data_IF_193119087171
#
_entry.id   IF_193119087171
#
_cell.length_a   1.000
_cell.length_b   1.000
_cell.length_c   1.000
_cell.angle_alpha   90.00
_cell.angle_beta   90.00
_cell.angle_gamma   90.00
#
_symmetry.space_group_name_H-M   'P 1'
#
loop_
_entity.id
_entity.type
_entity.pdbx_description
1 polymer ?
#
# COMPACT_ATOMS: atom_id res chain seq x y z
N UNK A 1 -37.44 30.34 47.29
CA UNK A 1 -38.72 29.76 46.69
C UNK A 1 -37.85 27.84 45.93
N UNK A 2 -38.91 26.72 46.57
CA UNK A 2 -38.41 25.52 46.31
C UNK A 2 -38.77 24.78 45.03
N UNK A 3 -37.79 23.91 44.48
CA UNK A 3 -38.07 23.13 43.50
C UNK A 3 -38.82 22.29 42.99
N UNK A 4 -40.05 22.55 42.24
CA UNK A 4 -40.79 21.10 41.38
C UNK A 4 -40.61 19.71 41.50
N UNK A 5 -41.16 18.44 41.88
CA UNK A 5 -40.10 17.09 41.85
C UNK A 5 -40.63 16.54 40.41
N UNK A 6 -40.12 15.49 39.91
CA UNK A 6 -40.39 14.80 38.75
C UNK A 6 -41.55 13.97 39.21
N UNK A 7 -42.21 13.50 37.70
CA UNK A 7 -43.16 12.23 38.10
C UNK A 7 -42.71 11.06 37.99
N UNK A 8 -43.13 10.14 38.59
CA UNK A 8 -42.58 8.55 38.94
C UNK A 8 -43.51 7.99 37.86
N UNK A 9 -42.31 6.80 37.26
CA UNK A 9 -42.80 5.93 36.46
C UNK A 9 -43.90 4.62 37.04
N UNK A 10 -44.61 4.65 35.61
CA UNK A 10 -45.47 4.32 35.66
C UNK A 10 -45.77 2.54 35.24
N UNK A 11 -45.65 1.85 35.61
CA UNK A 11 -46.00 0.27 35.90
C UNK A 11 -47.07 0.03 34.65
N UNK A 12 -46.63 -0.66 33.65
CA UNK A 12 -47.99 -1.67 33.03
C UNK A 12 -47.84 -3.44 32.95
N UNK A 13 -48.68 -3.72 33.42
CA UNK A 13 -48.70 -4.88 33.79
C UNK A 13 -49.21 -5.96 32.60
N UNK A 14 -48.59 -6.89 32.77
CA UNK A 14 -49.20 -8.30 32.02
C UNK A 14 -50.39 -8.62 31.42
N UNK A 15 -51.13 -9.34 29.86
CA UNK A 15 -51.97 -9.64 29.94
C UNK A 15 -51.59 -11.10 28.85
N UNK A 16 -52.24 -12.53 29.17
CA UNK A 16 -51.64 -13.27 28.62
C UNK A 16 -52.05 -13.29 27.29
N UNK A 17 -51.88 -14.40 26.58
CA UNK A 17 -52.04 -15.77 25.29
C UNK A 17 -53.33 -15.71 24.65
N UNK A 18 -53.55 -16.08 23.36
CA UNK A 18 -52.52 -17.76 23.21
C UNK A 18 -52.52 -17.19 21.21
N UNK A 19 -51.25 -18.12 20.65
CA UNK A 19 -51.56 -19.00 19.88
C UNK A 19 -51.97 -18.72 18.55
N UNK A 20 -51.06 -18.38 17.60
CA UNK A 20 -50.89 -19.25 16.29
C UNK A 20 -50.06 -19.38 15.47
N UNK A 21 -49.20 -20.54 15.57
CA UNK A 21 -48.13 -21.06 14.72
C UNK A 21 -48.75 -21.20 13.00
N UNK A 22 -47.85 -19.96 12.64
CA UNK A 22 -47.47 -19.75 11.30
C UNK A 22 -46.50 -20.86 10.39
N UNK A 23 -46.71 -21.69 10.05
CA UNK A 23 -45.97 -22.73 9.24
C UNK A 23 -45.79 -21.85 8.06
N UNK A 24 -44.30 -21.71 7.37
CA UNK A 24 -43.84 -21.37 5.73
C UNK A 24 -44.38 -22.53 5.52
N UNK A 25 -45.79 -22.20 4.46
CA UNK A 25 -45.08 -23.04 2.96
C UNK A 25 -44.17 -22.48 2.17
N UNK A 26 -43.48 -23.49 2.02
CA UNK A 26 -42.46 -23.78 0.67
C UNK A 26 -42.94 -23.92 -0.55
N UNK A 27 -42.94 -22.62 -1.42
CA UNK A 27 -43.48 -22.51 -2.65
C UNK A 27 -42.42 -23.20 -3.48
N UNK A 28 -42.82 -24.36 -3.94
CA UNK A 28 -42.19 -24.98 -5.02
C UNK A 28 -42.51 -24.21 -6.42
N UNK A 29 -41.05 -23.58 -7.34
CA UNK A 29 -41.16 -23.32 -8.44
C UNK A 29 -40.45 -24.66 -9.43
N UNK A 30 -41.45 -24.90 -10.48
CA UNK A 30 -41.36 -25.76 -11.29
C UNK A 30 -40.10 -25.53 -12.29
N UNK A 31 -39.23 -26.59 -12.40
CA UNK A 31 -38.27 -26.83 -13.31
C UNK A 31 -39.05 -26.99 -14.97
N UNK A 32 -38.36 -26.43 -15.67
CA UNK A 32 -38.60 -26.72 -17.16
C UNK A 32 -37.82 -28.22 -17.51
N UNK A 33 -38.09 -29.00 -18.43
CA UNK A 33 -37.00 -30.10 -18.88
C UNK A 33 -36.14 -29.44 -19.64
N UNK A 34 -34.79 -29.47 -19.63
CA UNK A 34 -33.30 -29.12 -20.57
C UNK A 34 -33.74 -30.24 -21.67
N UNK A 35 -34.24 -29.82 -22.98
CA UNK A 35 -33.77 -30.25 -24.24
C UNK A 35 -32.48 -30.90 -24.75
N UNK A 36 -32.17 -32.79 -24.77
CA UNK A 36 -30.89 -32.41 -25.05
C UNK A 36 -31.17 -32.50 -26.81
N UNK A 37 -30.27 -31.91 -26.86
CA UNK A 37 -30.00 -32.07 -28.59
C UNK A 37 -28.46 -32.84 -28.84
N UNK A 38 -28.20 -33.37 -30.02
CA UNK A 38 -27.52 -34.26 -30.12
C UNK A 38 -26.38 -33.99 -30.68
N UNK A 39 -25.30 -34.17 -29.86
CA UNK A 39 -23.84 -34.23 -30.79
C UNK A 39 -23.44 -34.59 -32.54
N UNK A 40 -22.84 -33.40 -32.40
CA UNK A 40 -22.52 -33.89 -33.76
C UNK A 40 -20.53 -33.98 -33.80
N UNK A 41 -19.99 -34.48 -33.93
CA UNK A 41 -18.64 -34.66 -34.17
C UNK A 41 -18.40 -34.48 -35.47
N UNK A 42 -17.89 -33.06 -35.97
CA UNK A 42 -16.65 -33.24 -36.45
C UNK A 42 -15.33 -32.42 -36.37
N UNK A 43 -14.54 -33.15 -36.19
CA UNK A 43 -12.89 -32.87 -36.04
C UNK A 43 -12.83 -31.82 -37.43
N UNK A 44 -12.00 -31.00 -37.23
CA UNK A 44 -11.22 -29.75 -38.21
C UNK A 44 -9.65 -30.10 -37.94
N UNK A 45 -9.41 -30.71 -39.08
CA UNK A 45 -7.67 -30.46 -39.82
C UNK A 45 -7.22 -29.53 -39.52
N UNK A 46 -5.73 -29.70 -38.96
CA UNK A 46 -4.55 -28.63 -38.63
C UNK A 46 -3.88 -28.89 -39.94
N UNK A 47 -3.22 -27.50 -40.42
CA UNK A 47 -2.73 -27.34 -41.16
C UNK A 47 -1.29 -26.81 -40.76
N UNK A 48 -0.60 -27.71 -41.11
CA UNK A 48 0.89 -27.47 -41.00
C UNK A 48 1.69 -26.74 -41.81
N UNK A 49 2.13 -25.46 -40.70
CA UNK A 49 3.24 -24.10 -41.69
C UNK A 49 4.56 -24.92 -41.74
N UNK A 50 5.51 -25.29 -42.70
CA UNK A 50 6.40 -25.35 -42.54
C UNK A 50 7.03 -24.42 -42.65
N UNK A 51 8.18 -24.31 -41.53
CA UNK A 51 9.14 -22.99 -41.40
C UNK A 51 10.55 -23.70 -41.79
N UNK A 52 10.68 -22.93 -43.08
CA UNK A 52 12.18 -22.78 -43.41
C UNK A 52 12.85 -21.85 -42.96
N UNK A 53 13.82 -22.71 -42.09
CA UNK A 53 15.11 -21.81 -41.55
C UNK A 53 15.77 -20.95 -42.33
N UNK A 54 16.39 -19.55 -42.53
CA UNK A 54 17.22 -18.83 -42.87
C UNK A 54 18.30 -18.22 -41.82
N UNK A 55 19.62 -18.51 -41.73
CA UNK A 55 20.63 -17.64 -41.47
C UNK A 55 20.45 -16.60 -40.76
N UNK A 56 21.29 -16.76 -39.76
CA UNK A 56 22.81 -15.74 -39.58
C UNK A 56 23.09 -14.56 -40.01
N UNK A 57 22.55 -13.38 -38.73
CA UNK A 57 23.23 -11.96 -38.97
C UNK A 57 23.77 -11.73 -37.63
N UNK A 58 25.35 -11.91 -37.40
CA UNK A 58 25.67 -11.03 -36.17
C UNK A 58 26.21 -10.05 -36.47
N UNK A 59 25.52 -9.17 -35.14
CA UNK A 59 25.76 -7.65 -35.53
C UNK A 59 26.27 -7.28 -34.11
N UNK A 60 27.69 -7.49 -33.88
CA UNK A 60 28.23 -6.44 -32.51
C UNK A 60 28.53 -5.19 -32.70
N UNK A 61 27.55 -4.44 -32.05
CA UNK A 61 27.34 -3.49 -31.46
C UNK A 61 28.97 -2.98 -30.54
N UNK A 62 30.14 -2.76 -30.57
CA UNK A 62 31.41 -2.13 -30.61
C UNK A 62 31.25 -1.12 -29.73
N UNK A 63 31.25 -0.79 -28.26
CA UNK A 63 31.16 0.46 -27.11
C UNK A 63 32.64 0.97 -27.76
N UNK A 64 32.46 2.43 -28.31
CA UNK A 64 33.69 3.34 -28.18
C UNK A 64 33.58 4.04 -26.73
N UNK A 65 34.90 3.73 -26.34
CA UNK A 65 35.28 4.51 -25.04
C UNK A 65 36.65 5.24 -25.63
N UNK A 66 36.21 6.38 -25.56
CA UNK A 66 37.61 7.58 -25.60
C UNK A 66 38.18 7.78 -24.64
N UNK A 67 39.15 7.39 -24.62
CA UNK A 67 40.53 7.12 -23.86
C UNK A 67 41.26 8.91 -23.92
N UNK A 68 41.23 9.39 -23.30
CA UNK A 68 42.35 10.71 -23.58
C UNK A 68 44.05 10.72 -22.56
N UNK A 69 44.56 11.07 -23.10
CA UNK A 69 46.13 10.71 -22.96
C UNK A 69 46.59 12.01 -22.38
N UNK A 70 47.08 11.22 -21.50
CA UNK A 70 48.11 12.44 -20.01
C UNK A 70 49.06 12.80 -20.86
N UNK A 71 49.74 14.16 -21.14
CA UNK A 71 50.94 14.16 -21.89
C UNK A 71 51.57 14.89 -20.86
N UNK A 72 52.31 14.50 -20.12
CA UNK A 72 53.77 14.89 -19.20
C UNK A 72 54.69 15.80 -20.23
N UNK A 73 54.80 17.09 -19.03
CA UNK A 73 55.57 17.78 -19.99
C UNK A 73 56.87 18.14 -18.55
N UNK A 74 58.49 17.50 -18.55
CA UNK A 74 58.97 17.67 -17.48
C UNK A 74 60.12 19.16 -18.35
N UNK A 75 60.03 19.96 -16.96
CA UNK A 75 61.21 21.19 -17.86
C UNK A 75 62.06 21.35 -16.00
N UNK A 76 62.49 21.11 -16.08
CA UNK A 76 64.33 21.42 -15.73
C UNK A 76 64.69 22.32 -15.04
N UNK A 77 65.49 22.42 -13.78
CA UNK A 77 66.00 22.97 -13.21
C UNK A 77 67.11 24.04 -13.49
N UNK A 78 67.08 25.40 -12.66
CA UNK A 78 68.14 26.23 -12.31
C UNK A 78 68.06 26.72 -11.16
N UNK A 79 69.41 27.01 -10.66
CA UNK A 79 69.76 27.07 -9.26
C UNK A 79 70.04 29.00 -9.52
N UNK A 80 69.52 30.26 -8.77
CA UNK A 80 69.62 30.99 -8.19
C UNK A 80 69.91 31.31 -6.95
N UNK A 81 71.03 31.45 -6.51
CA UNK A 81 71.26 32.43 -4.60
C UNK A 81 71.20 33.67 -4.59
N UNK A 82 70.71 34.36 -4.11
CA UNK A 82 70.67 35.48 -3.78
C UNK A 82 69.51 36.00 -2.76
N UNK A 83 70.37 36.09 -0.94
CA UNK A 83 69.39 36.88 -0.35
C UNK A 83 69.95 38.26 -0.66
N UNK A 84 69.00 39.14 0.07
CA UNK A 84 69.24 40.07 0.94
C UNK A 84 67.52 40.58 1.86
N UNK A 85 67.85 40.57 3.24
CA UNK A 85 67.58 41.33 4.02
C UNK A 85 66.00 42.08 3.85
N UNK A 86 65.42 41.77 4.75
CA UNK A 86 64.40 42.74 5.68
C UNK A 86 63.82 44.16 5.14
N UNK A 87 62.49 44.37 5.00
CA UNK A 87 61.96 45.91 5.06
C UNK A 87 60.64 45.30 5.55
N UNK A 88 59.99 45.11 6.80
CA UNK A 88 58.60 45.12 7.51
C UNK A 88 57.19 46.28 6.66
N UNK A 89 56.47 45.73 6.27
CA UNK A 89 55.05 46.64 5.54
C UNK A 89 54.20 45.85 6.17
N UNK A 90 52.90 46.45 6.69
CA UNK A 90 51.76 46.10 7.18
C UNK A 90 51.10 45.14 6.59
N UNK A 91 50.27 43.98 7.23
CA UNK A 91 49.23 43.46 6.45
C UNK A 91 47.96 44.23 5.91
N UNK A 92 47.91 44.10 5.13
CA UNK A 92 46.76 44.73 3.88
C UNK A 92 45.72 43.79 4.22
N UNK A 93 44.46 44.34 4.39
CA UNK A 93 43.26 42.93 4.28
C UNK A 93 43.09 42.34 2.80
N UNK A 94 43.07 41.37 2.63
CA UNK A 94 43.06 41.00 1.07
C UNK A 94 41.26 40.75 1.40
N UNK A 95 40.24 40.95 1.11
CA UNK A 95 39.14 40.79 0.71
C UNK A 95 38.96 39.94 0.32
N UNK A 96 38.67 38.40 0.80
CA UNK A 96 38.35 36.96 0.22
C UNK A 96 37.43 37.20 -0.46
N UNK A 97 36.81 37.59 -1.66
CA UNK A 97 35.76 37.42 -2.96
C UNK A 97 35.31 35.85 -3.04
N UNK A 98 34.29 35.52 -2.38
CA UNK A 98 33.40 34.26 -2.25
C UNK A 98 33.44 34.10 -3.57
N UNK A 99 33.82 32.87 -3.87
CA UNK A 99 33.79 32.28 -5.66
C UNK A 99 32.25 32.55 -5.92
N UNK A 100 31.86 32.73 -6.62
CA UNK A 100 30.41 33.39 -7.12
C UNK A 100 30.17 31.88 -7.66
N UNK A 101 28.53 30.88 -7.16
CA UNK A 101 27.83 29.77 -7.45
C UNK A 101 28.10 29.76 -9.15
N UNK A 102 28.11 28.87 -9.81
CA UNK A 102 27.49 29.20 -11.45
C UNK A 102 26.10 29.12 -11.05
N UNK A 103 25.41 29.90 -11.93
CA UNK A 103 24.25 29.83 -12.45
C UNK A 103 23.66 28.60 -12.52
N UNK A 104 22.72 28.37 -11.64
CA UNK A 104 21.44 27.12 -11.49
C UNK A 104 20.81 27.26 -12.63
N UNK A 105 20.84 25.72 -13.46
CA UNK A 105 20.70 25.61 -15.28
C UNK A 105 18.89 26.24 -14.94
N UNK A 106 18.42 27.45 -15.56
CA UNK A 106 17.22 27.72 -16.04
C UNK A 106 16.41 26.57 -16.53
N UNK A 107 15.21 26.33 -15.86
CA UNK A 107 14.37 25.21 -16.20
C UNK A 107 13.92 25.55 -17.30
N UNK A 108 13.25 25.01 -18.34
CA UNK A 108 11.86 24.99 -19.78
C UNK A 108 10.79 25.89 -19.16
N UNK A 109 9.99 25.91 -19.97
CA UNK A 109 8.62 26.47 -19.23
C UNK A 109 7.90 24.94 -19.29
N UNK A 110 8.21 23.99 -20.12
CA UNK A 110 8.10 22.99 -19.55
C UNK A 110 8.59 22.24 -18.62
N UNK A 111 9.64 22.10 -18.10
CA UNK A 111 10.00 21.42 -16.69
C UNK A 111 9.61 22.09 -15.56
N UNK A 112 8.87 23.71 -16.16
CA UNK A 112 8.58 24.43 -14.52
C UNK A 112 7.05 23.89 -14.59
N UNK A 113 6.26 23.80 -15.70
CA UNK A 113 5.19 22.99 -15.73
C UNK A 113 4.78 21.57 -15.27
N UNK A 114 5.97 20.52 -15.19
CA UNK A 114 6.26 19.65 -15.06
C UNK A 114 6.51 19.59 -13.59
N UNK A 115 7.49 20.32 -12.95
CA UNK A 115 7.81 20.36 -11.64
C UNK A 115 6.38 21.08 -10.80
N UNK A 116 5.71 21.68 -11.18
CA UNK A 116 4.45 22.97 -10.74
C UNK A 116 3.58 21.09 -10.73
N UNK A 117 3.34 20.29 -11.73
CA UNK A 117 2.95 19.70 -11.32
C UNK A 117 2.92 18.35 -10.93
N UNK A 118 4.13 17.86 -10.12
CA UNK A 118 4.84 17.25 -9.57
C UNK A 118 4.91 17.61 -7.75
N UNK A 119 4.74 19.24 -7.74
CA UNK A 119 4.74 19.25 -6.10
C UNK A 119 3.10 19.44 -5.66
N UNK A 120 2.20 19.66 -6.73
CA UNK A 120 0.81 18.71 -6.79
C UNK A 120 0.92 17.55 -6.29
N UNK A 121 1.52 16.72 -7.07
CA UNK A 121 1.09 15.13 -6.55
C UNK A 121 2.42 14.63 -5.46
N UNK A 122 2.80 15.77 -5.41
CA UNK A 122 4.12 15.23 -3.65
C UNK A 122 3.36 16.21 -2.52
N UNK A 123 3.29 15.16 -1.37
CA UNK A 123 2.94 16.25 -0.45
C UNK A 123 3.76 17.54 0.30
N UNK A 124 3.20 18.17 0.40
CA UNK A 124 3.57 19.73 0.59
C UNK A 124 5.02 19.38 1.74
N UNK A 125 6.17 19.60 1.36
CA UNK A 125 7.35 19.56 2.39
C UNK A 125 6.95 20.90 3.41
N UNK A 126 6.47 20.77 5.12
CA UNK A 126 6.43 21.64 6.16
C UNK A 126 4.98 22.12 5.64
N UNK A 127 4.03 21.63 6.34
CA UNK A 127 2.93 22.01 7.36
C UNK A 127 3.33 21.88 8.42
N UNK A 128 3.39 22.63 9.83
CA UNK A 128 3.61 22.11 11.43
C UNK A 128 2.30 21.26 11.67
N UNK A 129 2.55 20.38 11.95
CA UNK A 129 1.25 19.28 12.50
C UNK A 129 1.71 20.13 14.06
N UNK A 130 0.45 19.91 14.44
CA UNK A 130 0.49 20.26 16.17
C UNK A 130 1.92 19.46 16.44
N UNK A 131 2.60 19.41 17.22
CA UNK A 131 3.73 18.33 17.94
C UNK A 131 2.79 17.28 18.98
N UNK A 132 3.02 16.23 18.65
CA UNK A 132 2.25 15.12 19.08
C UNK A 132 2.20 15.27 20.84
N UNK A 133 1.48 15.09 21.56
CA UNK A 133 1.77 15.22 23.10
C UNK A 133 2.63 14.37 23.71
N UNK A 134 3.25 14.46 24.78
CA UNK A 134 4.23 13.94 24.98
C UNK A 134 4.49 12.31 24.98
N UNK A 135 5.08 11.65 24.11
CA UNK A 135 4.67 10.05 23.84
C UNK A 135 5.11 9.38 25.77
N UNK A 136 4.35 8.64 25.68
CA UNK A 136 4.37 8.00 26.96
C UNK A 136 4.90 6.67 25.92
N UNK A 137 6.21 6.21 26.34
CA UNK A 137 6.78 5.18 25.62
C UNK A 137 6.47 4.12 26.50
N UNK A 138 5.14 3.11 25.67
CA UNK A 138 5.00 1.95 26.31
C UNK A 138 5.75 1.00 25.83
N UNK A 139 6.57 0.86 27.06
CA UNK A 139 7.88 -1.01 26.21
C UNK A 139 6.52 -1.43 25.66
N UNK A 140 7.31 -1.66 24.31
CA UNK A 140 6.82 -3.20 23.76
C UNK A 140 6.90 -3.96 24.64
N UNK A 141 5.46 -4.89 24.96
CA UNK A 141 5.51 -6.39 24.71
C UNK A 141 6.90 -7.46 24.65
N UNK A 142 7.81 -7.23 25.56
CA UNK A 142 9.25 -7.99 25.31
C UNK A 142 8.40 -9.29 23.78
N UNK A 143 8.72 -9.30 22.80
CA UNK A 143 8.65 -10.01 21.86
C UNK A 143 8.87 -12.16 22.15
N UNK A 144 8.92 -12.36 23.36
CA UNK A 144 9.10 -13.41 23.96
C UNK A 144 7.51 -13.14 25.12
N UNK A 145 7.30 -12.24 25.35
CA UNK A 145 6.18 -12.78 26.33
C UNK A 145 4.58 -12.51 25.21
N UNK A 146 4.46 -13.98 25.30
CA UNK A 146 3.48 -14.34 23.81
C UNK A 146 1.68 -13.59 25.10
N UNK A 147 1.37 -12.23 24.26
CA UNK A 147 0.18 -12.12 25.43
C UNK A 147 -1.26 -13.34 25.21
N UNK A 148 -1.34 -13.49 26.80
CA UNK A 148 -2.31 -14.29 27.31
C UNK A 148 -3.23 -14.50 26.37
N UNK A 149 -3.57 -15.94 26.09
CA UNK A 149 -4.37 -16.44 24.90
C UNK A 149 -5.84 -16.01 25.37
N UNK A 150 -6.33 -15.04 24.32
CA UNK A 150 -7.93 -14.37 24.93
C UNK A 150 -8.86 -16.25 24.58
N UNK A 151 -9.82 -16.32 26.00
CA UNK A 151 -10.32 -17.18 26.04
C UNK A 151 -11.21 -17.85 24.43
N UNK A 152 -11.19 -18.43 23.97
CA UNK A 152 -11.64 -19.00 22.57
C UNK A 152 -10.29 -18.54 20.94
N UNK A 153 -9.34 -17.88 21.54
CA UNK A 153 -8.32 -17.66 20.59
C UNK A 153 -7.31 -19.00 20.26
N UNK A 154 -6.63 -18.82 18.86
CA UNK A 154 -6.18 -20.37 18.32
C UNK A 154 -4.74 -20.69 19.54
N UNK A 155 -4.67 -21.85 20.06
CA UNK A 155 -3.71 -22.35 20.75
C UNK A 155 -2.80 -22.90 19.85
N UNK A 156 -1.46 -22.79 20.23
CA UNK A 156 -0.36 -23.17 19.67
C UNK A 156 0.26 -24.49 20.53
N UNK A 157 -0.09 -25.68 19.17
CA UNK A 157 0.43 -26.82 19.81
C UNK A 157 1.71 -27.09 19.38
N UNK A 158 2.72 -26.76 18.75
CA UNK A 158 3.98 -26.86 18.15
C UNK A 158 4.86 -25.98 19.07
N UNK A 159 5.95 -26.35 19.41
CA UNK A 159 7.44 -25.90 19.80
C UNK A 159 8.26 -25.38 18.52
N UNK A 160 7.30 -25.89 17.04
CA UNK A 160 8.35 -25.49 16.06
C UNK A 160 8.41 -24.16 15.97
N UNK A 161 9.66 -23.48 15.69
CA UNK A 161 10.00 -22.51 15.51
C UNK A 161 10.09 -21.60 14.01
N UNK A 162 9.20 -20.33 14.17
CA UNK A 162 8.84 -19.65 12.79
C UNK A 162 10.05 -19.93 11.91
N UNK A 163 9.28 -20.18 10.46
CA UNK A 163 10.63 -20.01 9.54
C UNK A 163 11.12 -18.63 9.70
N UNK A 164 12.53 -19.01 8.61
CA UNK A 164 13.15 -17.81 9.24
C UNK A 164 13.17 -16.96 7.23
N UNK A 165 12.00 -15.81 7.48
CA UNK A 165 12.44 -15.46 5.82
C UNK A 165 12.78 -13.58 6.07
N UNK A 166 12.64 -13.44 4.74
CA UNK A 166 13.98 -12.13 3.98
C UNK A 166 13.17 -11.14 5.00
N UNK A 167 11.99 -11.07 5.23
CA UNK A 167 11.34 -9.73 5.87
C UNK A 167 11.64 -9.00 7.06
N UNK A 168 12.47 -8.01 7.60
CA UNK A 168 12.65 -7.66 8.68
C UNK A 168 11.60 -7.44 9.77
N UNK A 169 10.23 -6.72 9.30
CA UNK A 169 9.37 -6.61 10.12
C UNK A 169 8.46 -7.55 9.80
N UNK A 170 7.81 -7.78 10.93
CA UNK A 170 6.67 -8.86 10.46
C UNK A 170 5.86 -9.15 11.77
N UNK A 171 4.16 -8.95 11.48
CA UNK A 171 3.54 -9.24 12.39
C UNK A 171 1.86 -10.20 11.50
N UNK A 172 1.74 -11.29 12.48
CA UNK A 172 1.25 -12.60 12.35
C UNK A 172 -0.40 -12.50 13.09
N UNK A 173 -1.07 -11.68 12.29
CA UNK A 173 -2.56 -11.85 13.29
C UNK A 173 -3.43 -13.04 13.26
N UNK A 174 -4.31 -13.28 13.80
CA UNK A 174 -5.63 -13.90 13.96
C UNK A 174 -6.69 -13.11 13.95
N UNK A 175 -7.58 -13.32 13.30
CA UNK A 175 -8.34 -12.23 12.57
C UNK A 175 -9.90 -12.50 13.69
N UNK A 176 -10.35 -13.49 14.59
CA UNK A 176 -10.96 -13.43 15.25
C UNK A 176 -10.52 -13.05 16.61
N UNK A 177 -9.79 -13.20 17.42
CA UNK A 177 -9.12 -12.85 18.61
C UNK A 177 -8.32 -11.80 18.55
N UNK A 178 -7.59 -11.39 17.59
CA UNK A 178 -7.01 -10.42 17.24
C UNK A 178 -5.32 -10.86 17.81
N UNK A 179 -5.42 -12.00 18.69
CA UNK A 179 -4.03 -12.10 18.90
C UNK A 179 -2.45 -12.52 17.82
N UNK A 180 -1.72 -11.71 18.54
CA UNK A 180 -0.78 -11.78 17.61
C UNK A 180 0.23 -13.33 17.69
N UNK A 181 0.64 -14.23 16.57
CA UNK A 181 0.54 -15.23 16.72
C UNK A 181 2.31 -15.52 16.45
N UNK A 182 2.61 -14.34 15.73
CA UNK A 182 4.14 -14.39 15.41
C UNK A 182 4.27 -12.64 15.18
N UNK A 183 5.49 -12.32 15.84
CA UNK A 183 6.07 -11.03 15.70
C UNK A 183 7.70 -10.92 15.36
N UNK A 184 8.06 -9.87 14.73
CA UNK A 184 9.89 -9.65 14.67
C UNK A 184 9.26 -8.17 14.41
N UNK A 185 10.33 -7.32 15.08
CA UNK A 185 10.48 -5.79 15.27
C UNK A 185 8.99 -5.41 14.29
N UNK A 186 8.04 -5.87 14.83
CA UNK A 186 6.62 -5.16 14.32
C UNK A 186 6.05 -4.25 14.42
N UNK A 187 7.05 -3.94 15.42
CA UNK A 187 6.26 -2.10 15.63
C UNK A 187 7.19 -1.01 15.50
N UNK A 188 7.99 -1.08 14.70
CA UNK A 188 8.84 -0.19 14.06
C UNK A 188 8.77 0.20 12.96
N UNK A 189 8.30 1.58 12.90
CA UNK A 189 8.01 2.73 12.05
C UNK A 189 8.82 2.45 10.81
N UNK A 190 8.08 2.35 9.71
CA UNK A 190 8.91 2.32 8.44
C UNK A 190 8.17 2.49 7.21
N UNK A 191 8.34 3.08 6.24
CA UNK A 191 7.58 3.63 5.19
C UNK A 191 6.37 2.13 4.70
N UNK A 192 5.31 2.43 4.19
CA UNK A 192 4.65 1.34 3.94
C UNK A 192 3.87 1.04 2.53
N UNK A 193 4.78 1.96 2.08
CA UNK A 193 4.36 2.00 0.43
C UNK A 193 2.88 1.77 0.09
N UNK A 194 2.40 1.34 -1.11
CA UNK A 194 1.36 1.01 -1.04
C UNK A 194 0.50 -0.03 -0.33
N UNK A 195 0.65 -0.18 0.52
CA UNK A 195 -0.42 -0.93 1.73
C UNK A 195 -1.01 -0.21 2.46
N UNK A 196 -0.69 1.60 2.15
CA UNK A 196 -1.31 2.63 2.59
C UNK A 196 -2.60 2.46 2.29
N UNK A 197 -3.01 2.32 1.25
CA UNK A 197 -4.28 2.02 -0.08
C UNK A 197 -5.38 1.27 1.17
N UNK A 198 -4.72 0.51 1.87
CA UNK A 198 -5.66 -0.14 2.89
C UNK A 198 -6.59 0.98 3.48
N UNK A 199 -6.10 1.56 3.74
CA UNK A 199 -6.65 2.87 4.67
C UNK A 199 -7.21 3.72 3.96
N UNK A 200 -6.74 4.02 2.82
CA UNK A 200 -7.66 4.94 1.49
C UNK A 200 -8.66 4.08 1.31
N UNK A 201 -8.59 2.89 0.95
CA UNK A 201 -9.84 2.05 0.61
C UNK A 201 -10.74 2.19 1.32
N UNK A 202 -10.81 1.87 2.59
CA UNK A 202 -11.84 1.78 3.91
C UNK A 202 -12.33 2.76 3.96
N UNK A 203 -11.66 4.19 3.86
CA UNK A 203 -12.26 5.39 4.43
C UNK A 203 -12.84 5.64 2.98
N UNK A 204 -12.64 5.62 1.82
CA UNK A 204 -13.66 5.81 0.97
C UNK A 204 -14.90 4.38 1.16
N UNK A 205 -14.41 3.81 1.60
CA UNK A 205 -16.44 3.07 1.65
C UNK A 205 -17.35 3.18 2.33
N UNK A 206 -16.35 3.82 3.55
CA UNK A 206 -16.94 4.23 4.94
C UNK A 206 -17.95 5.85 5.05
N UNK A 207 -17.13 6.83 3.89
CA UNK A 207 -17.53 8.08 3.99
C UNK A 207 -17.75 8.40 2.54
N UNK A 208 -17.95 7.69 1.61
CA UNK A 208 -18.15 7.77 -0.05
C UNK A 208 -19.93 7.86 -0.29
N UNK A 209 -19.61 8.34 -1.02
CA UNK A 209 -21.31 7.88 -1.49
C UNK A 209 -21.52 6.26 -2.13
N UNK A 210 -22.65 6.24 -2.95
CA UNK A 210 -22.52 4.42 -3.54
C UNK A 210 -21.56 4.77 -5.02
N UNK A 211 -21.31 3.27 -4.62
CA UNK A 211 -19.71 2.88 -5.46
C UNK A 211 -20.25 3.07 -6.89
N UNK A 212 -21.52 3.13 -7.67
CA UNK A 212 -21.80 3.51 -8.85
C UNK A 212 -22.09 4.69 -9.06
N UNK A 213 -21.59 5.85 -7.82
CA UNK A 213 -21.53 7.11 -8.39
C UNK A 213 -20.29 7.51 -9.29
N UNK A 214 -20.69 8.27 -10.49
CA UNK A 214 -19.00 8.70 -11.51
C UNK A 214 -19.05 9.73 -11.07
N UNK A 215 -17.37 9.82 -11.03
CA UNK A 215 -16.41 11.37 -11.03
C UNK A 215 -15.85 11.39 -12.45
N UNK A 216 -15.92 12.99 -12.56
CA UNK A 216 -14.95 13.21 -13.83
C UNK A 216 -13.71 13.61 -13.39
N UNK A 217 -12.47 13.19 -13.49
CA UNK A 217 -10.82 12.90 -13.13
C UNK A 217 -10.61 14.48 -13.68
N UNK A 218 -9.56 14.41 -12.46
CA UNK A 218 -8.53 15.19 -12.38
C UNK A 218 -7.35 15.43 -12.61
N UNK A 219 -6.80 13.84 -12.28
CA UNK A 219 -5.60 13.38 -12.10
C UNK A 219 -4.95 12.70 -13.73
N UNK A 220 -3.86 13.11 -13.99
CA UNK A 220 -3.08 12.53 -14.97
C UNK A 220 -2.43 11.38 -14.77
N UNK A 221 -2.62 9.94 -14.90
CA UNK A 221 -1.88 8.98 -15.23
C UNK A 221 -0.43 9.19 -15.65
N UNK A 222 -0.21 9.98 -16.70
CA UNK A 222 1.24 10.32 -17.77
C UNK A 222 1.68 10.85 -17.01
N UNK A 223 1.66 12.13 -15.77
CA UNK A 223 1.97 13.15 -15.22
C UNK A 223 2.78 12.24 -14.04
N UNK A 224 1.62 11.82 -13.47
CA UNK A 224 2.53 11.27 -11.97
C UNK A 224 3.52 9.90 -12.47
N UNK A 225 3.48 8.99 -13.44
CA UNK A 225 4.10 8.61 -13.98
C UNK A 225 5.92 9.12 -14.89
N UNK A 226 5.53 10.09 -14.98
CA UNK A 226 6.62 11.38 -15.71
C UNK A 226 7.51 12.08 -14.11
N UNK A 227 6.49 11.80 -13.29
CA UNK A 227 7.04 12.93 -12.18
C UNK A 227 7.88 11.32 -11.35
N UNK A 228 7.32 10.91 -10.72
CA UNK A 228 8.19 9.94 -9.42
C UNK A 228 8.29 7.97 -10.04
N UNK A 229 7.53 7.86 -11.51
CA UNK A 229 7.39 6.52 -11.90
C UNK A 229 6.38 5.44 -11.21
N UNK A 230 5.29 6.45 -10.94
CA UNK A 230 3.99 6.21 -10.15
C UNK A 230 3.60 4.51 -10.92
N UNK A 231 3.47 3.83 -9.97
CA UNK A 231 1.68 2.40 -10.74
C UNK A 231 0.53 3.21 -10.66
N UNK A 232 0.12 2.88 -11.83
CA UNK A 232 -1.57 3.77 -12.26
C UNK A 232 -2.30 2.69 -12.81
N UNK A 233 -3.34 2.96 -12.57
CA UNK A 233 -4.68 2.39 -13.70
C UNK A 233 -4.46 3.00 -14.64
N UNK A 234 -4.01 4.49 -14.99
CA UNK A 234 -3.88 4.90 -16.61
C UNK A 234 -5.30 6.08 -16.57
N UNK A 235 -5.86 7.14 -15.52
CA UNK A 235 -6.09 7.70 -15.45
C UNK A 235 -5.98 8.92 -15.99
N UNK A 236 -6.80 9.63 -17.10
CA UNK A 236 -6.50 10.73 -17.50
C UNK A 236 -7.93 12.02 -17.15
N UNK A 237 -7.43 13.19 -17.23
CA UNK A 237 -8.25 14.51 -16.77
C UNK A 237 -9.60 14.11 -18.04
N UNK A 238 -10.62 14.74 -17.30
CA UNK A 238 -11.81 14.36 -17.79
C UNK A 238 -12.83 13.48 -18.40
N UNK A 239 -12.00 12.14 -18.29
CA UNK A 239 -12.79 10.50 -17.83
C UNK A 239 -13.98 10.77 -17.14
N UNK A 240 -14.49 9.84 -17.08
CA UNK A 240 -15.63 9.60 -16.43
C UNK A 240 -15.67 8.46 -15.87
N UNK A 241 -15.23 8.02 -14.35
CA UNK A 241 -15.27 7.14 -13.63
C UNK A 241 -15.95 6.86 -12.44
N UNK A 242 -16.28 5.15 -12.35
CA UNK A 242 -17.62 5.20 -11.11
C UNK A 242 -16.11 5.19 -9.83
N UNK A 243 -16.83 5.47 -8.65
CA UNK A 243 -16.11 4.56 -7.66
C UNK A 243 -15.67 3.21 -7.42
N UNK A 244 -16.48 2.63 -7.78
CA UNK A 244 -16.04 1.09 -7.61
C UNK A 244 -14.86 0.74 -8.22
N UNK A 245 -15.03 1.55 -9.97
CA UNK A 245 -13.86 1.27 -10.93
C UNK A 245 -12.49 2.01 -10.24
N UNK A 246 -12.86 2.92 -9.52
CA UNK A 246 -11.88 3.71 -8.98
C UNK A 246 -10.79 3.07 -7.82
N UNK A 247 -12.03 2.49 -6.80
CA UNK A 247 -11.21 1.25 -5.84
C UNK A 247 -10.67 0.01 -6.64
N UNK A 248 -10.97 -0.53 -7.29
CA UNK A 248 -10.50 -1.50 -7.89
C UNK A 248 -9.42 -1.12 -8.57
N UNK A 249 -8.80 0.25 -9.13
CA UNK A 249 -8.10 0.54 -9.80
C UNK A 249 -6.40 1.07 -8.55
N UNK A 250 -7.09 0.90 -7.28
CA UNK A 250 -6.37 1.42 -6.60
C UNK A 250 -6.03 0.11 -5.82
N UNK A 251 -6.77 -0.65 -5.84
CA UNK A 251 -5.92 -1.88 -5.23
C UNK A 251 -5.81 -3.13 -6.12
N UNK A 252 -5.92 -2.96 -7.24
CA UNK A 252 -5.48 -4.14 -8.18
C UNK A 252 -4.06 -3.58 -8.59
N UNK A 253 -4.07 -3.27 -9.58
CA UNK A 253 -3.02 -2.75 -10.19
C UNK A 253 -1.72 -1.53 -9.46
N UNK A 254 -2.44 -1.09 -8.17
CA UNK A 254 -1.62 -0.15 -7.08
C UNK A 254 -1.72 1.21 -7.40
N UNK A 255 -2.85 1.70 -8.58
CA UNK A 255 -2.91 2.73 -8.94
C UNK A 255 -2.55 4.24 -7.58
N UNK A 256 -1.99 5.15 -8.04
CA UNK A 256 -1.45 6.43 -7.44
C UNK A 256 -2.89 7.15 -7.82
N UNK A 257 -2.88 7.46 -9.20
CA UNK A 257 -3.93 8.07 -9.81
C UNK A 257 -4.52 7.62 -9.28
N UNK A 258 -5.76 6.68 -9.11
CA UNK A 258 -6.67 6.38 -8.72
C UNK A 258 -7.02 6.57 -6.88
N UNK A 259 -6.00 6.27 -6.40
CA UNK A 259 -5.88 6.77 -4.96
C UNK A 259 -5.98 8.02 -5.17
N UNK A 260 -5.73 8.73 -5.36
CA UNK A 260 -5.45 10.63 -5.46
C UNK A 260 -6.53 10.81 -6.19
N UNK A 261 -6.94 10.51 -7.17
CA UNK A 261 -8.49 10.70 -7.62
C UNK A 261 -10.22 10.94 -7.11
N UNK A 262 -9.94 9.43 -5.78
CA UNK A 262 -10.24 9.34 -4.63
C UNK A 262 -10.48 10.06 -3.88
N UNK A 263 -9.11 10.55 -3.54
CA UNK A 263 -9.04 11.83 -2.25
C UNK A 263 -9.77 13.41 -2.81
N UNK A 264 -9.33 13.90 -4.00
CA UNK A 264 -9.97 14.85 -4.44
C UNK A 264 -11.43 14.73 -4.65
N UNK A 265 -12.11 14.04 -5.18
CA UNK A 265 -13.39 13.09 -5.55
C UNK A 265 -14.02 13.32 -4.17
N UNK A 266 -14.01 12.94 -2.97
CA UNK A 266 -14.66 12.63 -1.92
C UNK A 266 -14.31 13.33 -0.46
N UNK A 267 -13.15 14.09 -0.49
CA UNK A 267 -13.08 15.13 0.41
C UNK A 267 -13.04 16.54 -0.48
N UNK A 268 -13.09 16.99 -1.41
CA UNK A 268 -12.41 17.92 -2.32
C UNK A 268 -11.13 18.45 -2.23
N UNK A 269 -10.12 17.53 -1.37
CA UNK A 269 -8.62 18.20 -1.63
C UNK A 269 -8.02 16.90 -0.73
N UNK A 270 -6.81 16.76 -1.09
CA UNK A 270 -5.98 15.43 -0.59
C UNK A 270 -5.79 15.51 0.86
N UNK A 271 -5.22 16.88 1.13
CA UNK A 271 -5.05 17.26 2.85
C UNK A 271 -6.41 16.57 3.52
N UNK A 272 -7.12 17.18 3.15
CA UNK A 272 -8.78 16.29 3.92
C UNK A 272 -8.89 14.98 3.84
N UNK A 273 -8.21 14.36 2.63
CA UNK A 273 -8.80 13.23 3.06
C UNK A 273 -7.85 11.89 3.80
N UNK A 274 -6.40 12.81 3.50
CA UNK A 274 -5.48 12.79 4.47
C UNK A 274 -5.94 12.64 6.00
N UNK A 275 -6.76 13.77 6.45
CA UNK A 275 -7.23 13.80 7.51
C UNK A 275 -8.00 12.30 8.08
N UNK A 276 -9.10 11.94 7.50
CA UNK A 276 -9.62 11.29 7.30
C UNK A 276 -9.13 9.85 8.03
N UNK A 277 -8.17 9.82 6.64
CA UNK A 277 -7.21 8.23 7.32
C UNK A 277 -6.67 8.55 8.19
N UNK A 278 -5.90 9.30 8.69
CA UNK A 278 -5.33 9.45 10.38
C UNK A 278 -6.54 9.88 11.32
N UNK A 279 -7.61 10.16 11.40
CA UNK A 279 -8.72 10.17 12.44
C UNK A 279 -9.10 8.64 12.00
N UNK A 280 -9.04 7.38 11.23
CA UNK A 280 -9.15 5.91 10.92
C UNK A 280 -8.24 5.70 11.92
N UNK A 281 -7.10 6.17 11.35
CA UNK A 281 -6.54 5.33 12.33
C UNK A 281 -5.53 5.65 13.77
N UNK A 282 -6.26 6.93 14.38
CA UNK A 282 -6.65 7.06 15.82
C UNK A 282 -7.54 6.58 16.63
N UNK A 283 -8.87 6.44 15.86
CA UNK A 283 -9.91 5.54 16.15
C UNK A 283 -9.63 3.88 16.28
N UNK A 284 -8.61 3.56 15.62
CA UNK A 284 -8.14 1.96 15.51
C UNK A 284 -6.87 2.25 16.61
N UNK A 285 -6.67 3.05 17.08
CA UNK A 285 -5.28 3.05 18.40
C UNK A 285 -4.29 2.71 17.54
N UNK A 286 -4.00 3.12 16.56
CA UNK A 286 -2.82 2.72 16.00
C UNK A 286 -1.70 3.56 15.72
N UNK A 287 -0.44 3.16 16.96
CA UNK A 287 0.50 4.46 17.77
C UNK A 287 1.58 4.36 17.28
N UNK A 288 1.57 3.63 15.75
CA UNK A 288 3.09 3.84 14.52
C UNK A 288 2.90 3.69 13.32
N UNK A 289 1.62 4.56 13.51
CA UNK A 289 0.84 5.00 11.64
C UNK A 289 0.86 6.47 11.88
N UNK A 290 1.70 7.05 10.55
CA UNK A 290 1.03 8.23 10.19
C UNK A 290 0.97 8.46 8.71
N UNK A 291 -0.08 8.97 7.88
CA UNK A 291 -0.21 9.26 6.74
C UNK A 291 0.00 10.78 6.11
N UNK A 292 0.44 10.75 5.14
CA UNK A 292 0.65 11.90 4.49
C UNK A 292 0.10 12.31 3.25
N UNK A 293 0.11 10.76 2.48
CA UNK A 293 -0.53 10.21 0.90
C UNK A 293 -1.61 9.62 1.13
N UNK A 294 -2.49 9.88 0.21
CA UNK A 294 -3.67 8.24 0.33
C UNK A 294 -2.59 7.51 -0.92
N UNK A 295 -1.87 7.58 -1.21
CA UNK A 295 -0.97 6.79 -2.40
C UNK A 295 0.01 5.72 -1.55
N UNK A 296 0.71 6.29 -0.77
CA UNK A 296 1.87 5.70 0.25
C UNK A 296 3.04 5.78 -0.47
N UNK A 297 3.13 6.79 -1.13
CA UNK A 297 4.55 7.56 -1.41
C UNK A 297 5.51 7.87 -0.37
N UNK A 298 6.57 8.11 -0.70
CA UNK A 298 7.27 8.14 0.29
C UNK A 298 7.92 9.50 0.95
N UNK A 299 7.25 9.63 2.14
CA UNK A 299 7.97 11.12 3.28
C UNK A 299 8.02 10.94 4.41
N UNK A 300 9.24 11.23 4.95
CA UNK A 300 9.58 11.24 6.17
C UNK A 300 8.53 11.07 7.75
N UNK A 301 7.34 11.89 7.11
CA UNK A 301 6.10 11.99 7.67
C UNK A 301 5.32 10.56 7.58
N UNK A 302 5.92 10.31 6.52
CA UNK A 302 4.81 8.53 5.79
C UNK A 302 5.16 7.28 6.11
N UNK A 303 4.53 6.82 7.90
CA UNK A 303 5.08 5.48 8.24
C UNK A 303 3.79 4.93 8.69
N UNK A 304 4.20 3.71 8.90
CA UNK A 304 3.52 2.58 9.80
C UNK A 304 4.39 1.31 10.05
N UNK A 305 3.96 0.57 11.12
CA UNK A 305 4.40 -0.57 11.52
C UNK A 305 3.93 -2.18 10.87
N UNK A 306 4.17 -2.62 10.59
CA UNK A 306 3.84 -4.24 10.51
C UNK A 306 2.77 -4.81 11.31
N UNK A 307 2.76 -4.55 12.82
CA UNK A 307 1.16 -4.74 13.54
C UNK A 307 0.63 -3.68 13.28
N UNK A 308 0.57 -2.15 13.05
CA UNK A 308 -1.05 -1.49 12.84
C UNK A 308 -1.10 -2.17 11.49
N UNK A 309 -0.46 -2.29 10.04
CA UNK A 309 -1.08 -2.34 9.02
C UNK A 309 -1.43 -3.65 9.29
N UNK A 310 -1.47 -5.35 9.87
CA UNK A 310 -1.97 -6.31 10.34
C UNK A 310 -3.32 -5.63 10.90
N UNK A 311 -3.35 -5.18 11.80
CA UNK A 311 -4.67 -4.60 12.45
C UNK A 311 -5.45 -3.69 11.98
N UNK A 312 -4.76 -2.48 10.69
CA UNK A 312 -5.82 -1.91 9.96
C UNK A 312 -6.82 -3.12 8.67
N UNK A 313 -6.08 -3.74 8.47
CA UNK A 313 -6.45 -4.85 7.11
C UNK A 313 -7.53 -5.60 7.75
N UNK A 314 -7.34 -6.47 9.42
CA UNK A 314 -8.45 -6.94 10.24
C UNK A 314 -9.56 -6.35 9.82
N UNK A 315 -9.23 -4.77 10.38
CA UNK A 315 -10.49 -4.05 10.60
C UNK A 315 -11.13 -3.69 8.89
N UNK A 316 -10.23 -3.35 8.49
CA UNK A 316 -10.61 -3.41 6.80
C UNK A 316 -11.71 -4.63 6.01
N UNK A 317 -10.98 -5.55 6.34
CA UNK A 317 -12.00 -7.02 5.66
C UNK A 317 -12.78 -7.26 6.46
N UNK A 318 -13.48 -6.75 7.61
CA UNK A 318 -14.70 -6.79 8.00
C UNK A 318 -15.70 -6.48 7.38
N UNK A 319 -15.15 -5.11 5.87
CA UNK A 319 -16.22 -5.20 5.24
C UNK A 319 -16.22 -5.65 4.40
N UNK A 320 -17.48 -6.19 3.66
CA UNK A 320 -17.99 -6.79 2.83
C UNK A 320 -17.18 -6.46 1.05
N UNK A 321 -17.57 -5.59 0.99
CA UNK A 321 -17.02 -4.60 -0.46
C UNK A 321 -15.83 -4.53 -0.37
N UNK A 322 -15.14 -3.98 1.04
CA UNK A 322 -13.03 -4.04 0.96
C UNK A 322 -12.91 -5.80 0.35
N UNK A 323 -13.57 -6.51 1.19
CA UNK A 323 -13.37 -8.16 0.99
C UNK A 323 -13.21 -8.33 -0.57
N UNK A 324 -14.31 -8.12 -1.21
CA UNK A 324 -14.24 -8.48 -2.51
C UNK A 324 -13.53 -7.67 -3.18
N UNK A 325 -13.10 -6.48 -3.03
CA UNK A 325 -12.03 -5.59 -3.59
C UNK A 325 -10.39 -6.51 -3.58
N UNK A 326 -10.16 -7.27 -2.29
CA UNK A 326 -9.09 -7.33 -2.19
C UNK A 326 -8.80 -8.66 -2.51
N UNK A 327 -9.48 -9.21 -2.66
CA UNK A 327 -9.87 -11.04 -2.78
C UNK A 327 -9.94 -10.58 -4.57
N UNK A 328 -10.34 -10.16 -5.20
CA UNK A 328 -10.64 -9.95 -7.19
C UNK A 328 -9.21 -10.12 -7.99
N UNK A 329 -9.24 -11.12 -8.61
CA UNK A 329 -7.72 -11.04 -9.35
C UNK A 329 -7.86 -10.12 -10.62
N UNK A 330 -9.20 -9.87 -11.22
CA UNK A 330 -9.63 -9.43 -12.11
C UNK A 330 -10.36 -8.48 -12.36
N UNK A 331 -10.45 -7.25 -12.45
CA UNK A 331 -11.63 -6.33 -12.68
C UNK A 331 -11.36 -5.51 -14.50
N UNK A 332 -12.59 -5.71 -15.14
CA UNK A 332 -13.05 -4.88 -16.06
C UNK A 332 -14.66 -3.29 -15.75
N UNK A 333 -14.20 -2.58 -15.76
CA UNK A 333 -15.14 -1.48 -15.48
C UNK A 333 -14.67 -0.02 -16.12
N UNK A 334 -15.12 0.71 -16.71
CA UNK A 334 -15.49 1.89 -17.11
C UNK A 334 -14.20 2.02 -18.49
N UNK A 335 -13.97 1.13 -19.36
CA UNK A 335 -12.71 1.02 -20.65
C UNK A 335 -11.25 0.36 -19.58
N UNK A 336 -11.37 0.75 -18.23
CA UNK A 336 -10.31 0.10 -17.72
C UNK A 336 -10.52 -1.63 -17.62
N UNK A 337 -8.90 -1.62 -17.77
CA UNK A 337 -8.89 -3.76 -17.73
C UNK A 337 -7.35 -3.66 -16.25
N UNK A 338 -7.86 -4.46 -15.49
CA UNK A 338 -6.99 -4.34 -14.33
C UNK A 338 -6.99 -5.71 -13.69
N UNK A 339 -5.50 -5.87 -13.19
CA UNK A 339 -5.17 -7.41 -12.71
C UNK A 339 -4.42 -6.86 -11.03
N UNK A 340 -4.84 -7.98 -10.43
CA UNK A 340 -4.47 -7.88 -8.75
C UNK A 340 -3.18 -8.39 -8.59
N UNK A 341 -2.17 -7.71 -8.24
CA UNK A 341 -0.71 -7.59 -8.51
C UNK A 341 -0.13 -8.52 -7.01
N UNK A 342 -1.26 -8.97 -5.91
CA UNK A 342 -1.11 -10.12 -4.90
C UNK A 342 -0.57 -11.37 -5.37
N UNK A 343 0.64 -11.96 -5.18
CA UNK A 343 1.37 -13.42 -5.42
C UNK A 343 0.84 -14.19 -4.92
N UNK A 344 -0.53 -13.84 -4.32
CA UNK A 344 -0.96 -15.13 -3.61
C UNK A 344 -2.11 -15.65 -4.00
N UNK A 345 -2.79 -14.73 -5.10
CA UNK A 345 -4.17 -14.92 -4.95
C UNK A 345 -4.23 -15.75 -6.05
N UNK A 346 -5.16 -16.93 -6.04
CA UNK A 346 -4.80 -18.00 -7.14
C UNK A 346 -3.72 -19.04 -7.11
N UNK A 347 -2.77 -18.25 -6.14
CA UNK A 347 -1.68 -19.78 -5.85
C UNK A 347 -1.55 -20.39 -4.61
N UNK A 348 -2.23 -19.40 -3.90
CA UNK A 348 -1.80 -20.08 -2.33
C UNK A 348 -3.56 -20.47 -1.99
N UNK A 349 -4.08 -21.51 -1.51
CA UNK A 349 -5.21 -22.33 -0.81
C UNK A 349 -5.54 -21.27 0.29
N UNK A 350 -6.62 -20.78 -0.22
CA UNK A 350 -7.88 -20.14 0.53
C UNK A 350 -6.88 -17.97 0.95
N UNK A 351 -5.81 -18.11 0.11
CA UNK A 351 -5.54 -16.42 -0.04
C UNK A 351 -7.10 -15.56 -0.51
N UNK A 352 -7.37 -14.57 -0.14
CA UNK A 352 -8.50 -13.67 -0.01
C UNK A 352 -7.62 -11.99 0.20
N UNK A 353 -6.74 -12.07 0.16
CA UNK A 353 -6.37 -10.83 0.00
C UNK A 353 -4.79 -10.47 0.44
N UNK A 354 -4.81 -9.14 0.90
CA UNK A 354 -5.13 -8.06 0.91
C UNK A 354 -4.08 -7.02 0.10
N UNK A 355 -2.93 -6.45 0.21
CA UNK A 355 -2.52 -5.44 -0.66
C UNK A 355 -0.67 -5.66 -0.65
N UNK A 356 -0.24 -5.25 -1.59
CA UNK A 356 0.97 -5.26 -1.69
C UNK A 356 1.60 -3.57 -1.80
N UNK A 357 2.93 -3.42 -1.69
CA UNK A 357 3.41 -2.55 -2.02
C UNK A 357 5.21 -2.34 -2.00
N UNK A 358 5.52 -1.46 -3.30
CA UNK A 358 6.68 -1.28 -3.30
C UNK A 358 7.06 0.21 -3.71
N UNK A 359 7.94 0.85 -3.01
CA UNK A 359 8.84 1.96 -3.21
C UNK A 359 10.47 1.64 -3.20
N UNK A 360 11.58 2.51 -3.74
CA UNK A 360 12.76 2.09 -3.31
C UNK A 360 13.41 2.59 -1.90
N UNK A 361 12.70 3.30 -0.94
CA UNK A 361 13.09 3.08 0.09
C UNK A 361 12.63 2.41 1.41
N UNK A 362 11.25 1.57 1.33
CA UNK A 362 10.14 0.80 1.62
C UNK A 362 10.56 -0.73 1.88
N UNK A 363 11.11 -0.55 0.18
CA UNK A 363 11.54 -2.12 -0.37
C UNK A 363 9.86 -2.81 -0.58
N UNK A 364 9.95 -3.92 -0.43
CA UNK A 364 8.40 -4.60 -0.83
C UNK A 364 7.74 -4.93 0.32
N UNK A 365 6.62 -4.54 0.32
CA UNK A 365 5.57 -4.46 1.44
C UNK A 365 4.30 -5.34 1.00
N UNK A 366 3.76 -6.37 1.67
CA UNK A 366 2.71 -6.91 1.61
C UNK A 366 1.73 -6.76 2.88
N UNK A 367 0.46 -6.84 3.28
CA UNK A 367 -0.56 -7.70 4.23
C UNK A 367 -0.87 -8.25 3.44
N UNK A 368 -0.81 -9.87 3.89
CA UNK A 368 -1.76 -11.06 2.94
C UNK A 368 -2.61 -11.50 3.82
N UNK A 369 -3.54 -12.26 3.93
CA UNK A 369 -4.71 -12.85 4.23
C UNK A 369 -4.70 -14.29 3.61
N UNK A 370 -5.27 -15.11 3.93
CA UNK A 370 -5.71 -16.37 3.97
C UNK A 370 -6.24 -17.01 4.96
N UNK A 371 -7.67 -17.39 4.35
CA UNK A 371 -8.62 -18.55 5.51
C UNK A 371 -8.76 -19.56 5.01
N UNK A 372 -8.87 -20.49 6.28
CA UNK A 372 -8.79 -22.07 5.98
C UNK A 372 -9.69 -22.24 7.33
N UNK A 373 -10.59 -23.33 7.28
CA UNK A 373 -11.45 -24.06 7.99
C UNK A 373 -12.10 -22.88 9.07
N UNK A 374 -12.59 -21.92 7.81
CA UNK A 374 -13.56 -20.63 8.67
C UNK A 374 -12.19 -19.52 9.73
N UNK A 375 -11.30 -20.01 9.54
CA UNK A 375 -10.38 -19.24 10.46
C UNK A 375 -9.45 -18.31 9.86
N UNK A 376 -9.14 -16.48 9.73
CA UNK A 376 -8.45 -16.16 8.99
C UNK A 376 -7.34 -15.62 9.81
N UNK A 377 -6.03 -15.66 8.71
CA UNK A 377 -5.03 -15.31 9.30
C UNK A 377 -4.18 -14.01 8.31
N UNK A 378 -3.95 -13.18 9.32
CA UNK A 378 -2.94 -11.73 8.32
C UNK A 378 -1.52 -11.80 8.90
N UNK A 379 -0.84 -11.60 7.51
CA UNK A 379 0.61 -11.72 7.37
C UNK A 379 0.92 -10.27 6.73
N UNK A 380 1.60 -9.36 7.70
CA UNK A 380 2.25 -8.47 7.25
C UNK A 380 3.73 -8.39 7.41
N UNK A 381 4.17 -7.88 6.12
CA UNK A 381 5.85 -7.99 6.15
C UNK A 381 5.52 -6.35 5.23
N UNK A 382 7.04 -6.07 6.07
CA UNK A 382 7.81 -4.71 5.34
C UNK A 382 9.03 -4.88 5.16
N UNK A 383 9.98 -4.27 3.92
CA UNK A 383 11.01 -5.28 4.01
C UNK A 383 11.52 -6.09 3.13
N UNK A 384 10.44 -7.07 2.88
CA UNK A 384 10.55 -8.59 2.36
C UNK A 384 11.15 -8.39 1.00
N UNK A 385 12.38 -9.66 0.86
CA UNK A 385 12.89 -9.46 -0.70
C UNK A 385 12.17 -10.74 -1.53
N UNK A 386 11.42 -11.62 -0.30
CA UNK A 386 10.57 -12.76 -1.32
C UNK A 386 9.40 -12.52 -0.74
N UNK A 387 8.01 -11.61 -1.42
CA UNK A 387 6.68 -11.21 -0.72
C UNK A 387 6.11 -12.95 -0.97
N UNK A 388 5.72 -13.65 -1.88
CA UNK A 388 4.96 -14.75 -1.97
C UNK A 388 5.79 -15.81 -0.89
N UNK A 389 7.33 -16.11 -1.34
CA UNK A 389 7.62 -17.11 -0.22
C UNK A 389 7.73 -16.89 1.32
N UNK A 390 7.82 -15.49 1.20
CA UNK A 390 8.08 -15.41 2.91
C UNK A 390 6.41 -15.65 3.52
N UNK A 391 5.83 -14.91 2.99
CA UNK A 391 3.81 -15.35 3.16
C UNK A 391 3.44 -16.80 3.47
N UNK A 392 3.89 -17.37 2.15
CA UNK A 392 3.44 -19.18 2.06
C UNK A 392 4.56 -19.82 3.53
N UNK A 393 5.26 -19.18 3.62
CA UNK A 393 6.53 -19.76 4.78
C UNK A 393 5.47 -19.89 5.83
N UNK A 394 5.32 -18.50 6.51
CA UNK A 394 4.41 -18.24 7.62
C UNK A 394 3.17 -18.46 7.94
N UNK A 395 2.34 -18.73 6.67
CA UNK A 395 1.18 -19.37 6.92
C UNK A 395 1.08 -20.75 7.14
N UNK A 396 1.71 -21.44 6.36
CA UNK A 396 2.05 -22.96 5.95
C UNK A 396 2.38 -23.22 7.65
N UNK A 397 3.43 -22.24 8.49
CA UNK A 397 3.82 -22.18 10.27
C UNK A 397 2.51 -22.65 10.70
N UNK A 398 2.17 -21.37 10.33
CA UNK A 398 0.78 -20.99 11.52
C UNK A 398 0.18 -22.11 11.11
N UNK A 399 -0.88 -22.50 10.49
CA UNK A 399 -1.63 -24.14 10.25
C UNK A 399 -1.09 -24.77 10.33
N UNK A 400 0.31 -25.28 10.60
CA UNK A 400 0.72 -26.61 11.54
C UNK A 400 1.04 -26.30 12.89
N UNK A 401 1.42 -25.16 13.49
CA UNK A 401 1.48 -24.77 14.56
C UNK A 401 0.36 -24.36 15.41
N UNK A 402 -0.65 -24.04 14.98
CA UNK A 402 -1.96 -23.54 16.11
C UNK A 402 -3.14 -24.22 15.60
N UNK A 403 -4.02 -24.44 16.30
CA UNK A 403 -5.37 -24.73 16.22
C UNK A 403 -6.58 -24.30 16.88
N UNK A 404 -7.75 -23.69 16.56
CA UNK A 404 -8.97 -22.96 16.55
C UNK A 404 -9.91 -23.75 17.23
#
# INVERSE_FOLDING_TARGET
>A
MPLAPLPTAATLSSVDSPGVVATPTLVTVPQAPLAIAPSNTSTPSTPSAVITSRDSGTSTLAALVPTTAATSSRVNTQRGSGTPTLAASRPTTVSTVEPIAPPQPTLSATQIAQQRFCDIASPPAHLPLPLPGPYVHITPPDAQTQPASSPGGPQRLSTDVPPRVSAPHIAVVDEASGNVLYAQDAFSRQPPASITKIVTTIVALERGPDLQTTFTTSVSATALVACDGSSVMGLEPDDHVKLETLLYGMMLPSGNDAAEQVAVSLAGTRERYVSWMNEKVASLHLRDTHFVTPSGMDSDEHYSSAYDMAVLARYAMQNPEFRTLAATPRFVGDDYYMHNLNPLLGSYPGADGVKIGYTEIAGRTIVASATRDGHRVFVSLMGSRNLGGDCIALLDWVWKSFRW
#
